data_IF_059319496351
#
_entry.id   IF_059319496351
#
_cell.length_a   1.000
_cell.length_b   1.000
_cell.length_c   1.000
_cell.angle_alpha   90.00
_cell.angle_beta   90.00
_cell.angle_gamma   90.00
#
_symmetry.space_group_name_H-M   'P 1'
#
loop_
_entity.id
_entity.type
_entity.pdbx_description
1 polymer ?
#
# COMPACT_ATOMS: atom_id res chain seq x y z
N UNK A 1 -3.42 13.73 17.16
CA UNK A 1 -2.51 12.32 17.64
C UNK A 1 -2.63 11.47 16.37
N UNK A 2 -1.11 11.33 15.58
CA UNK A 2 -1.38 10.69 14.84
C UNK A 2 -1.64 9.16 14.63
N UNK A 3 -2.60 8.38 13.76
CA UNK A 3 -2.83 6.90 14.50
C UNK A 3 -1.71 6.07 13.06
N UNK A 4 -2.01 5.05 13.33
CA UNK A 4 -0.99 3.98 12.60
C UNK A 4 -1.68 3.86 11.09
N UNK A 5 -2.89 4.61 11.24
CA UNK A 5 -3.78 4.65 9.58
C UNK A 5 -3.28 5.70 8.80
N UNK A 6 -3.24 6.82 9.95
CA UNK A 6 -2.76 8.00 9.58
C UNK A 6 -1.59 8.19 8.72
N UNK A 7 -0.62 7.52 9.51
CA UNK A 7 0.68 7.52 8.98
C UNK A 7 1.04 6.62 7.61
N UNK A 8 0.19 5.47 7.94
CA UNK A 8 -0.03 4.69 6.43
C UNK A 8 -0.21 5.90 5.35
N UNK A 9 -1.40 6.29 5.58
CA UNK A 9 -1.84 7.00 4.37
C UNK A 9 -0.84 8.01 4.25
N UNK A 10 -0.30 8.92 4.76
CA UNK A 10 0.71 9.74 4.69
C UNK A 10 2.09 8.99 4.06
N UNK A 11 2.65 7.68 4.39
CA UNK A 11 3.50 7.27 3.23
C UNK A 11 2.83 7.17 1.93
N UNK A 12 1.83 6.37 1.92
CA UNK A 12 1.20 6.14 0.08
C UNK A 12 0.87 7.10 -0.37
N UNK A 13 0.47 8.66 0.11
CA UNK A 13 0.66 9.91 -0.79
C UNK A 13 1.79 10.44 -1.18
N UNK A 14 3.21 9.89 -0.45
CA UNK A 14 4.68 10.28 -0.53
C UNK A 14 4.91 9.03 -1.67
N UNK A 15 4.57 8.05 -1.62
CA UNK A 15 4.91 7.74 -2.62
C UNK A 15 4.44 7.26 -3.74
N UNK A 16 3.19 8.00 -4.55
CA UNK A 16 2.49 8.05 -4.94
C UNK A 16 3.21 9.35 -5.83
N UNK A 17 3.36 10.29 -5.12
CA UNK A 17 4.06 12.12 -5.32
C UNK A 17 4.88 11.24 -5.66
N UNK A 18 6.00 10.37 -5.49
CA UNK A 18 7.49 10.13 -5.98
C UNK A 18 7.12 9.25 -7.34
N UNK A 19 5.95 8.45 -7.36
CA UNK A 19 5.85 7.68 -8.31
C UNK A 19 5.43 8.56 -9.75
N UNK A 20 4.86 9.77 -9.40
CA UNK A 20 4.67 10.30 -10.18
C UNK A 20 5.34 11.14 -11.02
N UNK A 21 6.39 11.71 -9.88
CA UNK A 21 7.71 12.54 -9.98
C UNK A 21 8.66 11.76 -11.28
N UNK A 22 8.39 11.08 -11.14
CA UNK A 22 8.92 9.71 -12.18
C UNK A 22 8.62 9.46 -13.42
N UNK A 23 7.32 9.69 -13.77
CA UNK A 23 6.47 9.26 -14.56
C UNK A 23 6.86 10.75 -15.03
N UNK A 24 6.88 12.01 -14.72
CA UNK A 24 6.76 13.06 -15.20
C UNK A 24 8.29 13.39 -16.32
N UNK A 25 9.03 12.39 -15.02
CA UNK A 25 10.54 12.54 -15.97
C UNK A 25 10.38 12.25 -16.86
N UNK A 26 10.09 11.12 -16.96
CA UNK A 26 10.39 10.16 -18.14
C UNK A 26 9.50 11.12 -19.44
N UNK A 27 8.43 11.06 -18.86
CA UNK A 27 7.38 11.71 -20.35
C UNK A 27 8.39 13.12 -20.71
N UNK A 28 9.36 13.89 -19.83
CA UNK A 28 9.75 15.60 -20.35
C UNK A 28 10.92 14.84 -20.50
N UNK A 29 10.93 13.45 -21.05
CA UNK A 29 12.43 13.25 -21.71
C UNK A 29 13.86 13.27 -21.05
N UNK A 30 13.74 13.48 -19.95
CA UNK A 30 15.02 13.11 -18.88
C UNK A 30 15.94 11.97 -18.98
N UNK A 31 14.62 10.83 -19.50
CA UNK A 31 16.02 9.81 -20.36
C UNK A 31 16.36 9.75 -21.23
N UNK A 32 17.59 9.69 -21.15
CA UNK A 32 18.54 10.21 -22.51
C UNK A 32 18.69 8.81 -23.56
N UNK A 33 18.71 7.57 -22.61
CA UNK A 33 19.16 6.09 -23.29
C UNK A 33 17.98 4.97 -22.30
N UNK A 34 18.94 3.90 -22.94
CA UNK A 34 17.81 2.57 -22.52
C UNK A 34 17.95 2.28 -21.08
N UNK A 35 19.36 2.69 -20.80
CA UNK A 35 19.69 2.61 -19.16
C UNK A 35 19.02 3.40 -18.46
N UNK A 36 19.15 4.52 -18.76
CA UNK A 36 18.14 5.64 -17.99
C UNK A 36 16.74 5.12 -17.66
N UNK A 37 16.28 5.20 -19.05
CA UNK A 37 14.35 4.68 -19.10
C UNK A 37 14.67 3.53 -18.19
N UNK A 38 15.55 2.53 -18.22
CA UNK A 38 15.08 1.25 -17.58
C UNK A 38 15.29 1.49 -15.62
N UNK A 39 16.44 2.72 -15.75
CA UNK A 39 16.55 3.30 -13.69
C UNK A 39 15.13 3.55 -13.82
N UNK A 40 14.47 4.23 -14.22
CA UNK A 40 13.19 5.55 -13.79
C UNK A 40 11.90 4.23 -14.12
N UNK A 41 12.02 3.27 -15.17
CA UNK A 41 10.79 2.86 -14.68
C UNK A 41 11.16 1.47 -13.60
N UNK A 42 12.39 1.22 -13.15
CA UNK A 42 12.47 0.49 -12.19
C UNK A 42 12.10 1.24 -10.71
N UNK A 43 12.25 2.41 -10.87
CA UNK A 43 12.23 3.32 -9.70
C UNK A 43 10.42 3.41 -9.54
N UNK A 44 9.75 3.86 -10.40
CA UNK A 44 8.38 3.68 -10.76
C UNK A 44 7.23 2.48 -10.16
N UNK A 45 8.65 0.84 -10.41
CA UNK A 45 7.63 -0.18 -10.51
C UNK A 45 7.95 -0.11 -8.73
N UNK A 46 9.00 -0.12 -8.17
CA UNK A 46 9.53 0.09 -6.72
C UNK A 46 8.53 0.67 -5.78
N UNK A 47 8.38 2.04 -6.53
CA UNK A 47 7.15 2.74 -5.48
C UNK A 47 5.70 2.23 -5.31
N UNK A 48 5.47 1.80 -6.88
CA UNK A 48 4.14 1.00 -6.58
C UNK A 48 3.44 -0.23 -5.82
N UNK A 49 4.89 -1.03 -5.70
CA UNK A 49 4.76 -2.02 -5.10
C UNK A 49 5.06 -1.78 -4.01
N UNK A 50 5.57 -0.68 -3.21
CA UNK A 50 5.44 -0.51 -2.33
C UNK A 50 4.18 0.31 -1.83
N UNK A 51 3.28 0.63 -2.46
CA UNK A 51 2.13 1.39 -2.15
C UNK A 51 1.35 -0.03 -1.88
N UNK A 52 1.48 -0.85 -3.09
CA UNK A 52 0.51 -1.60 -2.99
C UNK A 52 0.68 -2.91 -1.84
N UNK A 53 1.76 -2.85 -1.21
CA UNK A 53 2.39 -3.77 0.19
C UNK A 53 1.71 -3.00 1.06
N UNK A 54 1.71 -1.44 1.37
CA UNK A 54 1.06 -1.06 2.26
C UNK A 54 -0.57 -0.86 2.34
N UNK A 55 -0.91 -0.81 1.13
CA UNK A 55 -2.36 -1.40 0.71
C UNK A 55 -2.77 -2.32 1.79
N UNK A 56 -2.22 -3.54 0.96
CA UNK A 56 -2.64 -4.73 1.39
C UNK A 56 -2.64 -4.76 2.89
N UNK A 57 -1.42 -4.22 3.93
CA UNK A 57 -1.02 -3.85 4.77
C UNK A 57 -2.45 -3.36 5.55
N UNK A 58 -2.54 -2.54 5.44
CA UNK A 58 -3.94 -1.54 5.82
C UNK A 58 -5.22 -2.76 5.61
N UNK A 59 -5.43 -2.95 4.80
CA UNK A 59 -6.72 -3.80 4.53
C UNK A 59 -6.93 -4.89 5.04
N UNK A 60 -5.30 -5.56 5.23
CA UNK A 60 -5.45 -6.63 6.16
C UNK A 60 -5.78 -6.60 7.54
N UNK A 61 -5.21 -5.18 8.37
CA UNK A 61 -5.24 -4.77 9.24
C UNK A 61 -7.08 -4.51 9.78
N UNK A 62 -7.34 -3.95 8.43
CA UNK A 62 -9.29 -3.53 8.71
C UNK A 62 -9.72 -4.62 8.89
N UNK A 63 -9.76 -6.08 8.14
CA UNK A 63 -9.90 -7.06 8.17
C UNK A 63 -10.15 -7.60 9.51
N UNK A 64 -9.04 -7.66 10.29
CA UNK A 64 -8.59 -8.53 11.48
C UNK A 64 -9.54 -7.64 12.36
N UNK A 65 -9.28 -6.11 12.36
CA UNK A 65 -10.44 -5.42 13.35
C UNK A 65 -11.54 -6.08 13.28
N UNK A 66 -12.17 -6.01 11.79
CA UNK A 66 -13.88 -6.35 12.14
C UNK A 66 -14.15 -8.28 12.47
N UNK A 67 -13.35 -8.86 12.62
CA UNK A 67 -13.43 -9.87 12.68
C UNK A 67 -13.40 -10.23 14.05
N UNK A 68 -12.27 -9.40 14.86
CA UNK A 68 -12.66 -9.29 16.32
C UNK A 68 -14.05 -8.68 16.79
N UNK A 69 -14.02 -7.41 16.20
CA UNK A 69 -15.83 -7.37 16.92
C UNK A 69 -16.39 -8.36 16.60
N UNK A 70 -16.85 -8.94 15.55
CA UNK A 70 -17.67 -9.82 15.16
C UNK A 70 -17.73 -11.10 15.92
N UNK A 71 -16.65 -11.56 16.37
CA UNK A 71 -16.08 -12.48 17.35
C UNK A 71 -16.64 -11.76 18.90
N UNK A 72 -16.57 -11.11 18.92
CA UNK A 72 -17.04 -9.83 20.28
C UNK A 72 -18.01 -10.34 20.43
N UNK A 73 -19.57 -10.03 19.19
CA UNK A 73 -20.90 -10.41 18.83
C UNK A 73 -21.15 -11.38 19.22
N UNK A 74 -20.42 -12.18 18.50
CA UNK A 74 -21.00 -13.81 18.04
C UNK A 74 -20.13 -14.57 18.93
N UNK A 75 -19.96 -14.57 19.99
CA UNK A 75 -19.09 -15.17 20.56
C UNK A 75 -19.25 -16.64 20.97
N UNK A 76 -20.88 -17.33 20.65
CA UNK A 76 -21.14 -18.35 20.76
C UNK A 76 -20.94 -18.93 19.29
N UNK A 77 -21.06 -18.43 18.51
CA UNK A 77 -20.76 -19.14 17.55
C UNK A 77 -19.64 -19.58 16.96
N UNK A 78 -18.55 -18.68 17.00
CA UNK A 78 -17.20 -19.16 16.52
C UNK A 78 -16.80 -20.22 16.85
N UNK A 79 -17.18 -20.44 17.65
CA UNK A 79 -16.37 -21.69 17.77
C UNK A 79 -16.07 -22.34 16.36
N UNK A 80 -17.05 -22.30 15.58
CA UNK A 80 -16.38 -22.74 14.79
C UNK A 80 -15.71 -22.46 13.32
N UNK A 81 -15.83 -21.29 13.82
CA UNK A 81 -15.74 -20.98 12.59
C UNK A 81 -14.63 -20.67 12.33
N UNK A 82 -13.86 -20.96 13.34
CA UNK A 82 -12.53 -20.69 13.08
C UNK A 82 -12.22 -21.33 11.90
N UNK A 83 -12.60 -21.87 12.05
CA UNK A 83 -12.01 -22.34 11.31
C UNK A 83 -11.57 -22.09 9.64
N UNK A 84 -11.77 -21.86 9.62
CA UNK A 84 -10.79 -21.40 9.11
C UNK A 84 -10.24 -20.90 8.92
#
# INVERSE_FOLDING_TARGET
MLTLEDLVKKIRKELRDNYQAVGDSMIAGNAKDYEQYKYLLGQAHAYQSMDQALTDILNENEKKEKKDERKADNIIEFGRSSED
#
